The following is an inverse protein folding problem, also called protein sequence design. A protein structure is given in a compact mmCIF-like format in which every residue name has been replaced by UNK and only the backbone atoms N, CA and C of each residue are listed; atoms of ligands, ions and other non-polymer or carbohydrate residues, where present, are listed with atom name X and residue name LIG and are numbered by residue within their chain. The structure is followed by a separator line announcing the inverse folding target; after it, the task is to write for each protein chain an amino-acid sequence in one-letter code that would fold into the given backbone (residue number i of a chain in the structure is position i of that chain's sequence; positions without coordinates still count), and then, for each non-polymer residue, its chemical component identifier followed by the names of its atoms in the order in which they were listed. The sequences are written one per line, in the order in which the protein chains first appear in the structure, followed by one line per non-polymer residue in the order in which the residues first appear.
data_IF_100855270954
#
_entry.id   IF_100855270954
#
_cell.length_a   1.000
_cell.length_b   1.000
_cell.length_c   1.000
_cell.angle_alpha   90.00
_cell.angle_beta   90.00
_cell.angle_gamma   90.00
#
_symmetry.space_group_name_H-M   'P 1'
#
loop_
_entity.id
_entity.type
_entity.pdbx_description
1 polymer ?
#
# COMPACT_ATOMS: atom_id res chain seq x y z
N UNK A 1 -41.00 -46.96 1.00
CA UNK A 1 -40.10 -45.35 0.30
C UNK A 1 -40.20 -44.04 1.06
N UNK A 2 -40.83 -43.74 2.18
CA UNK A 2 -40.56 -43.20 3.00
C UNK A 2 -39.07 -42.79 3.61
N UNK A 3 -38.76 -43.97 3.69
CA UNK A 3 -37.16 -44.12 4.72
C UNK A 3 -36.12 -43.33 3.74
N UNK A 4 -36.12 -43.60 2.64
CA UNK A 4 -35.02 -43.51 1.54
C UNK A 4 -35.09 -42.08 1.22
N UNK A 5 -35.97 -41.33 1.20
CA UNK A 5 -36.54 -39.65 1.10
C UNK A 5 -36.18 -39.06 2.23
N UNK A 6 -36.02 -39.32 3.67
CA UNK A 6 -35.57 -38.90 4.58
C UNK A 6 -33.92 -38.74 4.72
N UNK A 7 -33.22 -40.20 4.13
CA UNK A 7 -31.76 -39.73 3.88
C UNK A 7 -31.64 -39.02 2.79
N UNK A 8 -32.06 -38.84 1.59
CA UNK A 8 -31.46 -37.99 0.60
C UNK A 8 -31.88 -36.59 1.40
N UNK A 9 -33.04 -36.20 2.07
CA UNK A 9 -33.01 -34.60 2.22
C UNK A 9 -31.54 -34.48 3.74
N UNK A 10 -31.86 -35.46 4.58
CA UNK A 10 -30.29 -35.21 5.56
C UNK A 10 -28.88 -35.27 4.42
N UNK A 11 -28.85 -35.75 3.83
CA UNK A 11 -27.42 -35.60 2.59
C UNK A 11 -27.61 -33.95 2.01
N UNK A 12 -28.63 -34.32 1.62
CA UNK A 12 -28.64 -33.22 0.95
C UNK A 12 -28.46 -31.60 1.54
N UNK A 13 -29.21 -31.74 3.44
CA UNK A 13 -28.50 -30.63 4.17
C UNK A 13 -26.82 -30.56 4.79
N UNK A 14 -26.49 -31.86 4.67
CA UNK A 14 -24.86 -31.86 5.47
C UNK A 14 -23.99 -31.15 3.78
N UNK A 15 -24.64 -31.47 2.68
CA UNK A 15 -24.04 -30.90 1.71
C UNK A 15 -23.86 -29.38 1.74
N UNK A 16 -24.55 -28.71 2.16
CA UNK A 16 -25.67 -27.50 1.55
C UNK A 16 -24.54 -26.59 3.47
N UNK A 17 -24.14 -27.80 4.40
CA UNK A 17 -23.72 -27.18 5.06
C UNK A 17 -22.24 -27.08 5.01
N UNK A 18 -21.60 -28.03 4.49
CA UNK A 18 -20.47 -28.33 4.09
C UNK A 18 -19.74 -27.13 3.02
N UNK A 19 -21.04 -27.27 2.17
CA UNK A 19 -20.43 -25.93 1.08
C UNK A 19 -20.56 -24.33 1.65
N UNK A 20 -21.69 -24.16 2.46
CA UNK A 20 -21.38 -23.14 3.18
C UNK A 20 -20.29 -22.99 4.62
N UNK A 21 -19.69 -24.15 5.10
CA UNK A 21 -18.64 -24.12 6.19
C UNK A 21 -17.08 -23.98 4.84
N UNK A 22 -17.60 -24.24 3.86
CA UNK A 22 -16.05 -24.39 2.91
C UNK A 22 -16.13 -22.60 2.21
N UNK A 23 -17.28 -22.33 1.79
CA UNK A 23 -17.23 -20.57 1.49
C UNK A 23 -16.99 -19.85 2.99
N UNK A 24 -17.29 -19.90 3.96
CA UNK A 24 -17.11 -19.22 5.24
C UNK A 24 -15.24 -19.40 5.71
N UNK A 25 -14.97 -20.18 5.53
CA UNK A 25 -13.54 -20.70 5.60
C UNK A 25 -13.01 -20.20 4.84
N UNK A 26 -12.90 -19.81 3.25
CA UNK A 26 -12.75 -19.32 2.39
C UNK A 26 -12.85 -17.81 2.71
N UNK A 27 -14.18 -17.45 3.18
CA UNK A 27 -14.22 -16.13 3.46
C UNK A 27 -13.31 -15.70 4.48
N UNK A 28 -12.91 -16.51 5.28
CA UNK A 28 -12.10 -16.29 6.62
C UNK A 28 -10.77 -16.29 6.50
N UNK A 29 -10.10 -16.61 5.19
CA UNK A 29 -8.78 -17.06 4.21
C UNK A 29 -8.51 -15.78 3.80
N UNK A 30 -9.11 -14.32 3.75
CA UNK A 30 -9.11 -12.73 3.62
C UNK A 30 -9.11 -12.55 5.22
N UNK A 31 -8.74 -13.11 5.76
CA UNK A 31 -8.31 -12.70 7.24
C UNK A 31 -6.62 -12.22 7.10
N UNK A 32 -6.12 -10.95 7.06
CA UNK A 32 -4.68 -10.73 7.11
C UNK A 32 -3.87 -11.02 6.02
N UNK A 33 -4.22 -10.19 4.88
CA UNK A 33 -3.17 -9.49 4.21
C UNK A 33 -2.54 -8.64 4.98
N UNK A 34 -1.05 -8.53 5.47
CA UNK A 34 -0.73 -7.36 6.48
C UNK A 34 -1.19 -5.97 6.03
N UNK A 35 -1.84 -4.87 6.74
CA UNK A 35 -1.86 -3.84 6.12
C UNK A 35 -1.18 -3.22 5.29
N UNK A 36 0.44 -3.08 5.69
CA UNK A 36 1.34 -2.46 5.08
C UNK A 36 1.63 -3.19 3.60
N UNK A 37 1.04 -4.86 2.77
CA UNK A 37 1.36 -5.57 2.17
C UNK A 37 0.04 -4.79 0.95
N UNK A 38 -1.07 -4.53 1.72
CA UNK A 38 -2.27 -3.97 0.94
C UNK A 38 -1.63 -2.72 0.36
N UNK A 39 -1.50 -1.78 1.26
CA UNK A 39 -1.01 -0.69 0.98
C UNK A 39 0.45 -0.32 -0.18
N UNK A 40 1.22 -1.13 -0.50
CA UNK A 40 2.11 -1.53 -0.88
C UNK A 40 1.77 -2.03 -2.52
N UNK A 41 0.65 -3.68 -2.42
CA UNK A 41 -0.11 -3.69 -3.64
C UNK A 41 -0.81 -2.43 -4.47
N UNK A 42 -1.72 -1.87 -3.41
CA UNK A 42 -2.76 -0.89 -4.02
C UNK A 42 -1.73 0.04 -4.71
N UNK A 43 -0.93 0.53 -4.02
CA UNK A 43 -0.30 2.13 -4.71
C UNK A 43 0.72 1.42 -5.85
N UNK A 44 0.98 0.19 -5.92
CA UNK A 44 1.81 -0.39 -6.87
C UNK A 44 0.99 0.05 -8.48
N UNK A 45 -0.18 -0.64 -8.04
CA UNK A 45 -1.30 -0.71 -9.00
C UNK A 45 -1.97 0.91 -9.32
N UNK A 46 -2.11 1.31 -8.63
CA UNK A 46 -2.52 2.80 -9.04
C UNK A 46 -1.30 3.57 -9.93
N UNK A 47 0.11 2.88 -9.54
CA UNK A 47 0.40 3.99 -10.57
C UNK A 47 0.77 3.14 -11.61
N UNK A 48 0.72 2.04 -11.99
CA UNK A 48 0.77 0.95 -13.15
C UNK A 48 -0.41 1.41 -13.83
N UNK A 49 -1.75 1.65 -13.56
CA UNK A 49 -2.85 2.19 -14.48
C UNK A 49 -2.58 3.28 -14.73
N UNK A 50 -2.20 4.79 -13.79
CA UNK A 50 -1.82 5.63 -14.62
C UNK A 50 -0.99 5.80 -15.55
N UNK A 51 -0.10 5.10 -15.29
CA UNK A 51 1.61 5.39 -16.15
C UNK A 51 0.36 4.43 -17.52
N UNK A 52 -0.48 3.82 -17.79
CA UNK A 52 -1.26 2.99 -18.96
C UNK A 52 -1.93 4.10 -19.33
N UNK A 53 -2.75 4.69 -18.47
CA UNK A 53 -3.39 6.32 -18.80
C UNK A 53 -2.83 7.21 -19.50
N UNK A 54 -1.14 7.30 -19.00
CA UNK A 54 -0.43 8.44 -19.62
C UNK A 54 0.00 8.42 -20.96
N UNK A 55 0.29 6.83 -21.10
CA UNK A 55 0.65 6.23 -22.78
C UNK A 55 -0.32 6.15 -23.41
N UNK A 56 -1.69 5.92 -23.14
CA UNK A 56 -2.80 5.96 -24.24
C UNK A 56 -3.08 6.81 -24.22
N UNK A 57 -3.14 8.24 -23.69
CA UNK A 57 -3.06 10.09 -23.97
C UNK A 57 -2.02 9.68 -24.94
N UNK A 58 -1.07 9.42 -24.67
CA UNK A 58 0.55 10.21 -25.19
C UNK A 58 0.76 11.81 -24.47
N UNK A 59 0.73 11.51 -23.04
CA UNK A 59 0.94 12.34 -21.63
C UNK A 59 2.25 12.29 -21.72
N UNK A 60 3.41 12.90 -21.86
CA UNK A 60 4.70 12.70 -21.73
C UNK A 60 5.26 12.80 -20.13
N UNK A 61 4.67 13.55 -19.78
CA UNK A 61 4.84 13.83 -18.09
C UNK A 61 3.98 13.63 -17.24
N UNK A 62 3.09 12.86 -17.89
CA UNK A 62 2.05 11.58 -16.74
C UNK A 62 3.18 10.71 -17.03
N UNK A 63 3.62 9.90 -18.32
CA UNK A 63 4.68 8.70 -18.38
C UNK A 63 6.05 8.99 -17.30
N UNK A 64 6.52 10.20 -17.44
CA UNK A 64 7.62 10.53 -16.66
C UNK A 64 7.11 10.42 -15.21
N UNK A 65 6.39 11.28 -15.18
CA UNK A 65 6.29 11.11 -13.39
C UNK A 65 5.76 9.49 -13.12
N UNK A 66 4.95 8.49 -13.69
CA UNK A 66 4.11 7.71 -13.21
C UNK A 66 5.11 6.58 -13.22
N UNK A 67 5.91 6.61 -14.54
CA UNK A 67 7.20 5.53 -14.24
C UNK A 67 7.91 5.77 -13.09
N UNK A 68 8.49 7.28 -12.93
CA UNK A 68 9.25 7.25 -11.44
C UNK A 68 8.27 6.63 -10.34
N UNK A 69 7.39 6.95 -10.13
CA UNK A 69 6.18 6.53 -8.72
C UNK A 69 6.26 4.93 -8.93
N UNK A 70 6.22 4.29 -10.10
CA UNK A 70 6.24 3.03 -10.02
C UNK A 70 7.29 1.79 -9.80
N UNK A 71 8.27 3.03 -10.03
CA UNK A 71 9.71 2.80 -9.48
C UNK A 71 9.71 2.86 -8.52
N UNK A 72 9.20 3.61 -7.92
CA UNK A 72 9.83 4.02 -6.18
C UNK A 72 9.22 3.25 -5.40
N UNK A 73 7.79 2.77 -5.57
CA UNK A 73 6.63 1.97 -4.91
C UNK A 73 7.49 0.26 -5.17
N UNK A 74 7.75 0.18 -6.19
CA UNK A 74 9.05 -1.12 -6.49
C UNK A 74 9.68 -1.35 -5.62
N UNK A 75 11.08 -0.39 -5.57
CA UNK A 75 11.88 -0.57 -4.90
C UNK A 75 12.01 -0.60 -3.44
N UNK A 76 10.83 0.92 -2.89
CA UNK A 76 10.77 0.66 -1.25
C UNK A 76 10.05 -0.92 -0.52
N UNK A 77 9.44 -1.41 -1.60
CA UNK A 77 8.47 -2.50 -1.44
C UNK A 77 7.55 -2.71 0.38
N UNK A 78 7.74 -3.82 0.56
CA UNK A 78 6.53 -3.13 1.73
C UNK A 78 7.24 -2.66 3.15
N UNK A 79 8.40 -2.96 2.90
CA UNK A 79 9.19 -2.13 4.00
C UNK A 79 9.29 -0.51 4.24
N UNK A 80 8.99 0.39 3.04
CA UNK A 80 9.12 1.89 2.94
C UNK A 80 7.60 1.94 2.85
N UNK A 81 6.97 1.35 3.26
CA UNK A 81 5.13 1.51 3.33
C UNK A 81 5.27 2.41 4.76
N UNK A 82 4.54 3.15 4.96
CA UNK A 82 4.16 3.86 5.66
C UNK A 82 2.62 3.35 6.99
N UNK A 83 3.11 3.08 8.63
CA UNK A 83 2.07 2.40 9.22
C UNK A 83 0.86 3.46 9.82
N UNK A 84 -0.38 3.23 9.63
CA UNK A 84 -1.17 3.92 10.42
C UNK A 84 -1.83 3.60 11.56
N UNK A 85 -2.40 4.92 12.47
CA UNK A 85 -2.70 4.49 13.64
C UNK A 85 -4.09 4.98 13.18
N UNK A 86 -5.31 4.74 13.90
CA UNK A 86 -6.21 5.11 14.07
C UNK A 86 -6.78 6.51 15.23
N UNK A 87 -6.99 7.65 14.80
CA UNK A 87 -7.06 8.72 15.78
C UNK A 87 -8.15 9.74 15.15
N UNK A 88 -8.00 10.91 15.98
CA UNK A 88 -9.24 11.81 15.67
C UNK A 88 -8.82 13.30 15.88
N UNK A 89 -8.71 13.98 14.57
CA UNK A 89 -9.05 15.26 14.18
C UNK A 89 -9.88 16.07 14.92
N UNK A 90 -9.86 16.76 15.78
CA UNK A 90 -11.38 17.09 16.25
C UNK A 90 -12.32 16.62 16.60
N UNK A 91 -13.31 16.66 15.67
CA UNK A 91 -14.39 15.34 15.68
C UNK A 91 -14.74 14.53 14.86
N UNK A 92 -13.71 14.00 13.86
CA UNK A 92 -13.26 13.44 12.28
C UNK A 92 -12.43 12.51 12.97
N UNK A 93 -13.03 11.22 12.20
CA UNK A 93 -11.44 9.82 12.68
C UNK A 93 -11.10 10.27 11.55
N UNK A 94 -9.69 10.00 11.73
CA UNK A 94 -8.73 9.80 11.01
C UNK A 94 -7.34 8.97 11.18
N UNK A 95 -6.72 8.58 9.81
CA UNK A 95 -5.90 8.05 9.72
C UNK A 95 -4.40 9.02 9.82
N UNK A 96 -3.85 8.16 10.98
CA UNK A 96 -2.66 9.14 11.14
C UNK A 96 -1.24 8.36 10.48
N UNK A 97 -0.95 9.10 9.33
CA UNK A 97 0.44 8.30 8.41
C UNK A 97 1.62 8.49 9.49
N UNK A 98 2.23 7.55 10.00
CA UNK A 98 4.07 7.74 10.72
C UNK A 98 4.89 7.76 9.83
N UNK A 99 5.74 8.91 9.88
CA UNK A 99 6.88 8.88 9.26
C UNK A 99 7.63 7.45 9.61
N UNK A 100 8.64 7.68 8.42
CA UNK A 100 9.29 6.29 8.49
C UNK A 100 10.93 7.24 8.76
N UNK A 101 11.75 6.54 9.42
CA UNK A 101 13.59 7.18 9.65
C UNK A 101 14.15 7.16 8.54
N UNK A 102 14.29 6.28 7.96
CA UNK A 102 15.52 6.12 7.28
C UNK A 102 14.63 6.91 5.57
N UNK A 103 13.57 7.28 5.45
CA UNK A 103 12.62 7.52 4.22
C UNK A 103 12.81 9.08 4.08
N UNK A 104 12.98 9.24 3.07
CA UNK A 104 13.19 10.54 2.64
C UNK A 104 11.40 11.38 2.28
N UNK A 105 11.51 12.87 2.93
CA UNK A 105 10.19 13.46 3.24
C UNK A 105 9.21 13.44 2.25
N UNK A 106 10.04 14.11 0.67
CA UNK A 106 9.53 13.75 -0.15
C UNK A 106 8.86 12.33 -0.65
N UNK A 107 9.38 11.91 -0.63
CA UNK A 107 8.60 10.22 -0.82
C UNK A 107 7.27 10.15 -0.03
N UNK A 108 7.64 10.69 1.12
CA UNK A 108 6.05 10.46 2.03
C UNK A 108 4.62 11.01 0.97
N UNK A 109 5.05 12.48 0.68
CA UNK A 109 4.67 13.14 -0.25
C UNK A 109 4.15 12.86 -1.54
N UNK A 110 5.05 12.08 -2.28
CA UNK A 110 5.13 11.59 -3.04
C UNK A 110 3.96 9.97 -3.17
N UNK A 111 3.96 9.38 -1.67
CA UNK A 111 3.32 8.41 -1.65
C UNK A 111 1.51 9.22 -1.08
N UNK A 112 1.50 9.97 -0.45
CA UNK A 112 0.08 10.70 -0.49
C UNK A 112 -0.67 11.30 -2.08
N UNK A 113 0.30 12.03 -2.92
CA UNK A 113 0.23 11.78 -3.78
C UNK A 113 -1.10 11.04 -5.17
N UNK A 114 -0.20 9.75 -4.84
CA UNK A 114 -0.49 8.57 -5.43
C UNK A 114 -1.94 7.93 -4.60
N UNK A 115 -1.97 8.41 -3.13
CA UNK A 115 -2.88 7.50 -2.30
C UNK A 115 -4.78 8.65 -2.50
N UNK A 116 -4.04 9.40 -2.77
CA UNK A 116 -4.99 10.76 -3.23
C UNK A 116 -5.64 10.49 -4.75
N UNK A 117 -4.75 10.54 -5.50
CA UNK A 117 -5.13 10.01 -6.95
C UNK A 117 -6.56 9.25 -6.96
N UNK A 118 -6.39 8.58 -6.44
CA UNK A 118 -8.17 7.54 -6.32
C UNK A 118 -9.19 8.29 -5.79
N UNK A 119 -9.03 9.67 -5.06
CA UNK A 119 -9.98 10.42 -4.57
C UNK A 119 -10.39 11.51 -5.31
N UNK A 120 -9.60 11.82 -6.38
CA UNK A 120 -9.93 13.05 -7.01
C UNK A 120 -10.77 13.19 -7.94
N UNK A 121 -11.10 14.03 -8.93
CA UNK A 121 -12.14 14.27 -9.86
C UNK A 121 -11.30 13.35 -11.48
N UNK A 122 -10.29 13.45 -11.51
CA UNK A 122 -9.96 11.81 -12.71
C UNK A 122 -10.18 10.71 -12.23
N UNK A 123 -11.91 10.23 -11.96
CA UNK A 123 -11.86 8.90 -12.09
C UNK A 123 -11.95 7.98 -12.52
N UNK A 124 -11.61 8.31 -13.84
CA UNK A 124 -11.82 7.55 -15.30
C UNK A 124 -11.85 5.90 -14.87
N UNK A 125 -10.67 6.24 -14.21
CA UNK A 125 -10.13 4.26 -14.22
C UNK A 125 -10.32 3.98 -13.26
N UNK A 126 -10.34 4.52 -11.95
CA UNK A 126 -11.02 3.82 -10.48
C UNK A 126 -12.56 4.05 -10.10
N UNK A 127 -13.13 2.58 -10.20
CA UNK A 127 -14.73 2.58 -10.06
C UNK A 127 -14.56 2.99 -8.10
N UNK A 128 -15.61 4.00 -7.56
CA UNK A 128 -15.41 3.71 -6.34
C UNK A 128 -16.43 2.94 -6.05
N UNK A 129 -16.28 1.46 -5.43
CA UNK A 129 -17.00 1.35 -4.41
C UNK A 129 -16.45 0.94 -3.07
N UNK A 130 -17.67 1.18 -1.90
CA UNK A 130 -17.64 0.89 -1.00
C UNK A 130 -17.45 1.62 0.36
N UNK A 131 -17.15 1.84 1.25
CA UNK A 131 -17.50 2.81 2.26
C UNK A 131 -16.82 3.55 1.71
N UNK A 132 -17.01 5.02 2.35
CA UNK A 132 -16.29 6.67 2.09
C UNK A 132 -14.73 6.18 3.24
N UNK A 133 -13.97 6.68 2.20
CA UNK A 133 -12.35 7.07 2.79
C UNK A 133 -12.05 7.74 4.20
N UNK A 134 -11.57 6.55 5.11
CA UNK A 134 -10.99 7.66 6.27
C UNK A 134 -10.09 8.66 5.67
N UNK A 135 -10.11 9.74 6.10
CA UNK A 135 -8.71 10.90 6.11
C UNK A 135 -8.01 10.92 6.14
N UNK A 136 -6.63 10.82 5.64
CA UNK A 136 -5.14 10.65 6.04
C UNK A 136 -4.63 11.46 6.34
N UNK A 137 -3.58 11.79 7.55
CA UNK A 137 -2.98 13.08 7.89
C UNK A 137 -1.82 12.42 8.50
N UNK A 138 -0.58 13.51 8.14
CA UNK A 138 0.41 13.07 8.31
C UNK A 138 0.81 13.36 9.72
N UNK A 139 1.70 12.63 10.42
CA UNK A 139 1.53 12.32 11.98
C UNK A 139 3.11 12.83 12.29
N UNK A 140 3.71 13.74 13.59
CA UNK A 140 5.00 14.29 13.24
C UNK A 140 6.08 12.89 14.01
N UNK A 141 5.18 11.44 14.64
CA UNK A 141 5.63 10.68 14.86
C UNK A 141 6.57 9.64 13.50
N UNK A 142 7.72 9.14 14.27
CA UNK A 142 8.62 8.22 13.00
C UNK A 142 9.12 7.15 13.58
N UNK A 143 8.23 6.06 12.86
CA UNK A 143 8.74 4.62 13.48
C UNK A 143 10.26 4.41 12.90
N UNK A 144 10.76 3.49 13.62
CA UNK A 144 12.16 2.92 13.32
C UNK A 144 11.99 1.55 12.19
N UNK A 145 12.84 2.01 11.01
CA UNK A 145 12.34 0.59 10.23
C UNK A 145 13.97 -0.15 9.77
N UNK A 146 13.86 -1.16 9.42
CA UNK A 146 14.61 -1.40 8.43
C UNK A 146 14.66 -1.22 7.02
N UNK A 147 15.84 -0.17 6.24
CA UNK A 147 15.41 -0.40 4.92
C UNK A 147 15.88 -1.71 4.01
N UNK A 148 15.35 -1.78 2.57
CA UNK A 148 15.65 -3.31 1.92
C UNK A 148 17.33 -2.96 1.79
N UNK A 149 17.96 -3.77 1.42
CA UNK A 149 19.08 -3.30 0.33
C UNK A 149 18.73 -3.48 -1.29
N UNK A 150 19.90 -2.65 -1.66
CA UNK A 150 19.36 -1.97 -2.98
C UNK A 150 18.70 -0.72 -3.35
N UNK A 151 18.03 0.09 -2.10
CA UNK A 151 17.50 1.11 -2.38
C UNK A 151 18.22 2.25 -2.79
N UNK A 152 17.59 3.08 -3.61
CA UNK A 152 18.53 4.30 -4.19
C UNK A 152 18.56 5.08 -2.96
N UNK A 153 20.06 5.78 -3.04
CA UNK A 153 19.92 6.65 -1.70
C UNK A 153 19.59 8.04 -1.49
N UNK A 154 19.00 8.76 -2.96
CA UNK A 154 17.80 9.70 -2.54
C UNK A 154 16.65 9.21 -2.30
N UNK A 155 16.38 7.94 -1.80
CA UNK A 155 15.03 7.90 -1.14
C UNK A 155 15.45 7.67 0.67
N UNK A 156 16.64 7.91 0.99
CA UNK A 156 16.96 8.24 2.18
C UNK A 156 16.87 9.08 2.80
N UNK A 157 16.62 9.53 4.08
CA UNK A 157 16.75 10.73 5.20
C UNK A 157 18.40 11.51 5.00
N UNK A 158 19.08 12.32 4.52
CA UNK A 158 20.63 12.45 4.63
C UNK A 158 20.71 12.27 5.93
N UNK A 159 20.42 12.07 7.62
CA UNK A 159 20.93 11.69 8.50
C UNK A 159 20.84 10.87 8.59
N UNK A 160 20.01 10.03 8.08
CA UNK A 160 20.13 8.43 8.32
C UNK A 160 21.43 8.01 7.57
N UNK A 161 21.56 8.21 6.55
CA UNK A 161 22.78 8.03 5.75
C UNK A 161 24.29 8.64 6.57
N UNK A 162 24.02 9.66 7.23
CA UNK A 162 25.15 9.54 8.33
C UNK A 162 25.35 8.86 9.53
N UNK A 163 24.22 8.90 9.98
CA UNK A 163 24.64 7.58 11.39
C UNK A 163 24.62 6.41 10.64
N UNK A 164 24.39 5.50 9.62
CA UNK A 164 24.56 4.71 8.96
C UNK A 164 26.45 4.21 8.62
N UNK A 165 26.62 5.87 8.24
CA UNK A 165 28.58 5.83 8.20
C UNK A 165 29.14 5.98 9.23
N UNK A 166 28.44 6.68 10.64
CA UNK A 166 28.98 6.43 12.15
C UNK A 166 28.82 4.97 12.51
N UNK A 167 28.45 3.89 12.10
CA UNK A 167 27.99 3.12 12.84
C UNK A 167 26.67 2.72 13.91
N UNK A 168 26.01 4.13 13.62
CA UNK A 168 24.70 3.89 14.84
C UNK A 168 23.37 3.47 14.23
N UNK A 169 22.93 3.28 12.66
CA UNK A 169 22.30 2.72 12.47
C UNK A 169 22.80 1.38 11.72
N UNK A 170 21.84 0.28 11.37
CA UNK A 170 22.61 -1.18 10.84
C UNK A 170 23.19 -0.59 9.69
N UNK A 171 24.30 -1.06 9.06
CA UNK A 171 24.78 -1.31 7.74
C UNK A 171 23.92 -1.44 6.78
N UNK A 172 23.50 -1.06 5.37
CA UNK A 172 22.55 -2.32 4.45
C UNK A 172 23.44 -1.22 3.20
N UNK A 173 23.34 -2.18 2.24
CA UNK A 173 23.97 -2.35 0.54
C UNK A 173 22.82 -0.94 0.21
N UNK A 174 23.37 0.02 -0.20
CA UNK A 174 22.86 0.83 -0.77
C UNK A 174 22.77 1.07 -2.09
N UNK A 175 21.84 1.33 -3.28
CA UNK A 175 21.59 0.90 -4.40
C UNK A 175 22.78 2.06 -5.05
N UNK A 176 23.41 1.47 -6.64
CA UNK A 176 23.86 2.61 -7.50
C UNK A 176 23.18 3.64 -7.82
N UNK A 177 22.25 3.07 -8.11
CA UNK A 177 20.79 4.20 -9.25
C UNK A 177 20.37 5.33 -8.24
N UNK A 178 20.88 6.67 -8.54
CA UNK A 178 20.53 7.79 -7.99
C UNK A 178 19.21 8.73 -8.63
N UNK A 179 18.71 8.88 -7.76
CA UNK A 179 17.27 8.92 -9.10
C UNK A 179 17.14 10.79 -8.16
N UNK A 180 16.60 12.04 -9.26
CA UNK A 180 16.17 13.17 -8.35
C UNK A 180 14.94 13.11 -7.73
N UNK A 181 15.06 13.14 -6.89
CA UNK A 181 13.39 13.21 -5.94
C UNK A 181 13.26 15.05 -5.87
N UNK A 182 12.82 15.20 -6.93
CA UNK A 182 12.31 17.12 -6.76
C UNK A 182 12.61 17.24 -5.49
N UNK A 183 13.26 18.40 -5.03
CA UNK A 183 13.65 18.85 -3.74
C UNK A 183 12.81 20.07 -3.73
#
# INVERSE_FOLDING_TARGET
MHQKYQEIKKRNAARNLLSRVHLHLSFLRLQLIPLIAQKFTTRRQIASVMLETALSANDRDGVELWSFVLRCVTQLTEDGMSEEEDTVEGDEPVKAVLGIDFRHLAVRDLMQMVDDTRTGDSLGPFVRAGRRRIRRVNHPSVVKRKPKAGISPSFYRPEYLAQMRQGVVPAVAVGEQDWPISR
#
